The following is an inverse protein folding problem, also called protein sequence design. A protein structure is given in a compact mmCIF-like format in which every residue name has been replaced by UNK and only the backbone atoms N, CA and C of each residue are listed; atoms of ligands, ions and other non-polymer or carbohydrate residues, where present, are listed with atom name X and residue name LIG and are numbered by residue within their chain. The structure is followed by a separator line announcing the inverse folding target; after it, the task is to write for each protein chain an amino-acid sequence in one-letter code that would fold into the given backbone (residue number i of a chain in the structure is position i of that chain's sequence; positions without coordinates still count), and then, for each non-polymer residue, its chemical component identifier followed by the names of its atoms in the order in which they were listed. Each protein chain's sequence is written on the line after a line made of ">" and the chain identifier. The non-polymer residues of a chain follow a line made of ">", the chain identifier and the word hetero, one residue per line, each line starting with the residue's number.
data_IF_356771350415
#
_entry.id   IF_356771350415
#
_cell.length_a   1.000
_cell.length_b   1.000
_cell.length_c   1.000
_cell.angle_alpha   90.00
_cell.angle_beta   90.00
_cell.angle_gamma   90.00
#
_symmetry.space_group_name_H-M   'P 1'
#
loop_
_entity.id
_entity.type
_entity.pdbx_description
1 polymer ?
#
# COMPACT_ATOMS: atom_id res chain seq x y z
N UNK A 1 11.32 36.54 62.24
CA UNK A 1 11.99 35.36 62.84
C UNK A 1 12.89 34.72 61.40
N UNK A 2 14.22 35.17 61.26
CA UNK A 2 15.38 34.59 61.93
C UNK A 2 15.40 33.03 61.79
N UNK A 3 16.04 32.59 60.81
CA UNK A 3 17.16 31.65 61.47
C UNK A 3 18.09 30.81 59.91
N UNK A 4 19.25 31.72 60.03
CA UNK A 4 20.62 30.99 59.49
C UNK A 4 20.60 29.59 60.12
N UNK A 5 21.27 29.03 59.18
CA UNK A 5 22.54 27.80 59.26
C UNK A 5 23.14 27.52 58.18
N UNK A 6 25.15 27.88 58.13
CA UNK A 6 25.40 27.53 57.50
C UNK A 6 26.23 26.81 58.35
N UNK A 7 26.61 25.32 57.26
CA UNK A 7 28.39 24.94 57.84
C UNK A 7 29.40 24.89 57.01
N UNK A 8 30.17 25.01 57.06
CA UNK A 8 32.07 24.97 56.33
C UNK A 8 32.87 24.04 57.00
N UNK A 9 33.33 23.23 56.14
CA UNK A 9 34.70 22.47 57.32
C UNK A 9 34.99 21.65 55.78
N UNK A 10 36.64 22.48 55.63
CA UNK A 10 37.87 21.94 54.77
C UNK A 10 38.65 20.83 55.36
N UNK A 11 39.66 20.23 54.93
CA UNK A 11 40.39 19.74 54.88
C UNK A 11 40.82 18.15 54.74
N UNK A 12 41.84 18.51 53.27
CA UNK A 12 43.67 18.49 53.93
C UNK A 12 44.33 17.44 54.05
N UNK A 13 44.75 16.40 52.44
CA UNK A 13 45.71 15.56 52.94
C UNK A 13 46.21 14.21 53.44
N UNK A 14 46.46 13.66 53.28
CA UNK A 14 48.22 13.21 52.97
C UNK A 14 47.98 12.11 52.28
N UNK A 15 49.41 12.11 51.11
CA UNK A 15 50.22 11.21 50.09
C UNK A 15 51.17 10.62 50.98
N UNK A 16 51.03 8.96 50.45
CA UNK A 16 52.65 8.19 51.16
C UNK A 16 52.49 7.13 50.17
N UNK A 17 53.72 6.80 49.75
CA UNK A 17 54.53 5.59 48.93
C UNK A 17 55.72 5.02 49.90
N UNK A 18 55.50 3.67 49.93
CA UNK A 18 56.75 2.96 50.19
C UNK A 18 57.04 1.19 49.73
N UNK A 19 57.93 0.64 49.07
CA UNK A 19 58.11 -0.19 48.23
C UNK A 19 58.64 -1.91 48.74
N UNK A 20 58.32 -2.70 48.22
CA UNK A 20 59.09 -3.87 48.38
C UNK A 20 59.70 -4.45 47.31
N UNK A 21 60.70 -4.33 46.47
CA UNK A 21 61.52 -5.41 46.55
C UNK A 21 61.36 -7.10 45.67
N UNK A 22 61.52 -7.09 44.66
CA UNK A 22 62.89 -7.83 44.02
C UNK A 22 62.68 -9.62 43.78
N UNK A 23 62.98 -10.38 42.86
CA UNK A 23 63.09 -11.27 42.70
C UNK A 23 63.64 -11.21 41.23
N UNK A 24 64.90 -10.84 40.41
CA UNK A 24 65.43 -11.36 38.93
C UNK A 24 65.36 -12.78 38.34
N UNK A 25 64.99 -13.52 37.80
CA UNK A 25 65.69 -14.11 36.78
C UNK A 25 66.29 -13.84 35.89
N UNK A 26 67.22 -14.19 35.28
CA UNK A 26 68.41 -13.95 34.55
C UNK A 26 68.50 -14.86 33.18
N UNK A 27 68.48 -14.78 32.26
CA UNK A 27 68.80 -15.31 30.54
C UNK A 27 68.94 -14.70 30.09
N UNK A 28 69.53 -13.54 29.66
CA UNK A 28 70.72 -14.09 28.28
C UNK A 28 70.18 -14.22 27.24
N UNK A 29 70.95 -13.17 26.26
CA UNK A 29 71.22 -13.18 24.72
C UNK A 29 71.40 -14.33 23.63
N UNK A 30 70.25 -14.61 23.00
CA UNK A 30 70.93 -14.69 21.50
C UNK A 30 70.12 -14.77 20.12
N UNK A 31 70.59 -14.19 19.49
CA UNK A 31 70.00 -13.56 17.94
C UNK A 31 68.92 -15.12 17.89
N UNK A 32 68.31 -15.00 16.95
CA UNK A 32 68.17 -14.68 15.40
C UNK A 32 68.57 -15.95 14.91
N UNK A 33 67.80 -16.70 14.09
CA UNK A 33 68.17 -18.01 12.86
C UNK A 33 67.27 -19.06 12.91
N UNK A 34 66.47 -19.01 13.13
CA UNK A 34 65.54 -19.88 12.84
C UNK A 34 63.79 -19.72 12.58
N UNK A 35 63.24 -19.68 11.46
CA UNK A 35 61.73 -19.60 11.13
C UNK A 35 61.35 -18.62 10.11
N UNK A 36 62.17 -18.43 9.23
CA UNK A 36 61.77 -17.49 7.85
C UNK A 36 60.80 -19.11 7.27
N UNK A 37 60.25 -19.90 7.68
CA UNK A 37 59.49 -20.78 7.05
C UNK A 37 58.78 -20.78 7.61
N UNK A 38 57.92 -20.30 8.59
CA UNK A 38 56.38 -20.13 8.93
C UNK A 38 54.69 -19.92 8.25
N UNK A 39 55.89 -19.03 7.06
CA UNK A 39 54.83 -18.21 6.31
C UNK A 39 53.89 -18.72 5.14
N UNK A 40 53.36 -20.03 5.83
CA UNK A 40 52.54 -21.19 5.00
C UNK A 40 51.63 -21.84 6.38
N UNK A 41 51.31 -21.53 7.01
CA UNK A 41 49.92 -22.24 7.27
C UNK A 41 48.69 -22.10 6.96
N UNK A 42 47.76 -22.20 6.95
CA UNK A 42 45.87 -21.97 6.11
C UNK A 42 45.99 -20.97 7.73
N UNK A 43 44.97 -20.26 7.67
CA UNK A 43 44.28 -19.58 8.39
C UNK A 43 43.49 -20.14 9.57
N UNK A 44 43.17 -20.08 10.72
CA UNK A 44 42.20 -20.50 11.22
C UNK A 44 41.07 -20.57 10.48
N UNK A 45 39.72 -21.91 10.66
CA UNK A 45 38.46 -21.14 10.22
C UNK A 45 38.14 -20.06 11.04
N UNK A 46 37.35 -19.12 10.67
CA UNK A 46 35.97 -18.24 11.11
C UNK A 46 35.66 -17.92 12.19
N UNK A 47 37.06 -17.61 13.09
CA UNK A 47 36.34 -16.88 14.24
C UNK A 47 34.66 -16.16 14.06
N UNK A 48 33.91 -16.57 15.07
CA UNK A 48 32.44 -16.32 14.83
C UNK A 48 32.29 -14.49 15.08
N UNK A 49 32.11 -13.80 13.43
CA UNK A 49 32.29 -12.57 14.18
C UNK A 49 31.16 -12.03 14.68
N UNK A 50 31.58 -11.61 16.16
CA UNK A 50 30.02 -11.00 17.39
C UNK A 50 29.43 -10.06 15.76
N UNK A 51 27.79 -11.03 16.13
CA UNK A 51 26.92 -9.71 15.31
C UNK A 51 27.10 -8.35 16.45
N UNK A 52 26.89 -6.98 15.75
CA UNK A 52 26.92 -5.79 15.78
C UNK A 52 25.92 -5.84 16.92
N UNK A 53 26.56 -5.10 17.91
CA UNK A 53 26.04 -4.78 19.68
C UNK A 53 24.00 -4.41 18.97
N UNK A 54 23.63 -5.42 19.61
CA UNK A 54 22.03 -5.15 19.39
C UNK A 54 21.50 -3.77 19.63
N UNK A 55 22.23 -2.64 20.04
CA UNK A 55 22.42 -1.05 20.18
C UNK A 55 21.73 -0.36 18.70
N UNK A 56 22.30 -0.81 18.09
CA UNK A 56 21.93 -0.24 16.86
C UNK A 56 20.58 -0.67 15.92
N UNK A 57 19.95 -1.16 16.26
CA UNK A 57 18.65 -1.26 15.79
C UNK A 57 17.83 -0.82 16.77
N UNK A 58 17.27 0.41 15.38
CA UNK A 58 16.11 1.53 16.31
C UNK A 58 15.04 0.93 16.74
N UNK A 59 14.83 1.20 18.10
CA UNK A 59 14.24 0.42 18.85
C UNK A 59 13.10 0.57 19.36
N UNK A 60 11.89 -0.20 18.90
CA UNK A 60 10.45 0.15 18.92
C UNK A 60 10.38 0.89 20.47
N UNK A 61 9.31 1.93 20.46
CA UNK A 61 9.12 2.79 21.52
C UNK A 61 9.01 1.54 22.63
N UNK A 62 9.68 1.83 24.05
CA UNK A 62 9.51 0.84 24.95
C UNK A 62 9.21 1.30 26.21
N UNK A 63 8.45 2.26 26.50
CA UNK A 63 7.55 3.32 27.54
C UNK A 63 6.07 3.38 27.30
N UNK A 64 5.05 3.17 28.13
CA UNK A 64 3.90 3.55 27.58
C UNK A 64 3.45 4.85 27.56
N UNK A 65 4.38 5.61 28.26
CA UNK A 65 4.55 7.36 28.15
C UNK A 65 5.13 7.67 26.68
N UNK A 66 6.08 7.10 26.32
CA UNK A 66 6.34 7.23 24.54
C UNK A 66 5.72 6.75 23.66
N UNK A 67 5.24 5.64 23.98
CA UNK A 67 3.96 5.11 23.17
C UNK A 67 2.96 5.80 23.04
N UNK A 68 2.30 6.79 24.22
CA UNK A 68 1.58 7.56 24.36
C UNK A 68 2.10 9.44 23.33
N UNK A 69 2.63 9.43 23.52
CA UNK A 69 3.81 10.23 22.69
C UNK A 69 3.57 10.19 21.07
N UNK A 70 3.95 9.04 20.85
CA UNK A 70 3.96 8.55 19.72
C UNK A 70 2.49 8.44 18.74
N UNK A 71 1.56 8.28 19.59
CA UNK A 71 -0.04 8.42 19.47
C UNK A 71 -0.85 9.84 19.36
N UNK A 72 -0.36 11.15 19.30
CA UNK A 72 -0.15 12.08 18.95
C UNK A 72 -0.29 12.70 17.50
N UNK A 73 -1.07 11.54 16.82
CA UNK A 73 -0.94 11.85 15.62
C UNK A 73 -2.12 13.33 15.22
N UNK A 74 -1.55 14.60 15.69
CA UNK A 74 -3.49 15.47 15.38
C UNK A 74 -3.81 15.24 14.17
N UNK A 75 -5.25 15.30 14.76
CA UNK A 75 -6.22 14.60 13.27
C UNK A 75 -6.32 16.04 12.73
N UNK A 76 -5.99 15.91 11.39
CA UNK A 76 -5.38 17.61 10.60
C UNK A 76 -7.53 17.49 10.23
N UNK A 77 -7.91 19.20 9.98
CA UNK A 77 -8.81 19.25 10.23
C UNK A 77 -8.98 20.28 8.83
N UNK A 78 -10.07 19.61 7.94
CA UNK A 78 -10.61 20.26 6.43
C UNK A 78 -11.48 20.91 7.04
N UNK A 79 -11.57 22.46 6.95
CA UNK A 79 -12.38 23.38 7.24
C UNK A 79 -13.09 24.19 6.00
N UNK A 80 -12.56 23.71 5.21
CA UNK A 80 -13.41 24.24 3.57
C UNK A 80 -12.77 23.73 2.44
N UNK A 81 -13.76 23.32 1.41
CA UNK A 81 -13.18 23.02 0.67
C UNK A 81 -14.17 23.54 -0.97
N UNK A 82 -13.26 23.69 -1.42
CA UNK A 82 -13.41 25.23 -2.59
C UNK A 82 -12.86 24.28 -4.13
N UNK A 83 -13.87 24.31 -4.97
CA UNK A 83 -14.06 23.80 -6.35
C UNK A 83 -14.49 24.87 -7.53
N UNK A 84 -13.02 25.11 -8.29
CA UNK A 84 -12.85 25.96 -9.25
C UNK A 84 -12.75 25.08 -10.76
N UNK A 85 -13.46 25.99 -11.37
CA UNK A 85 -13.21 25.41 -12.88
C UNK A 85 -12.17 26.40 -13.47
N UNK A 86 -11.36 25.54 -14.53
CA UNK A 86 -10.48 26.58 -14.90
C UNK A 86 -10.32 26.29 -16.67
N UNK A 87 -9.61 26.85 -17.26
CA UNK A 87 -9.79 26.88 -18.62
C UNK A 87 -9.29 25.42 -19.08
N UNK A 88 -7.96 24.68 -18.49
CA UNK A 88 -7.30 23.47 -18.62
C UNK A 88 -8.21 22.16 -18.11
N UNK A 89 -9.32 22.39 -17.09
CA UNK A 89 -9.76 21.49 -15.86
C UNK A 89 -10.26 21.98 -14.70
N UNK A 90 -10.26 21.18 -13.82
CA UNK A 90 -10.84 21.48 -12.62
C UNK A 90 -10.02 21.80 -11.38
N UNK A 91 -9.90 22.69 -10.73
CA UNK A 91 -9.00 22.89 -9.61
C UNK A 91 -9.55 22.93 -8.26
N UNK A 92 -9.03 21.51 -7.18
CA UNK A 92 -9.96 21.92 -6.05
C UNK A 92 -9.04 21.70 -4.96
N UNK A 93 -9.24 23.38 -3.86
CA UNK A 93 -8.64 22.99 -3.15
C UNK A 93 -9.12 22.89 -1.57
N UNK A 94 -8.47 22.15 -0.69
CA UNK A 94 -8.86 22.03 0.92
C UNK A 94 -8.15 22.50 1.71
N UNK A 95 -8.65 23.48 2.50
CA UNK A 95 -7.98 24.08 3.67
C UNK A 95 -7.39 23.24 4.54
N UNK A 96 -6.76 23.80 5.13
CA UNK A 96 -6.54 22.63 6.67
C UNK A 96 -6.28 23.24 7.72
N UNK A 97 -5.99 23.10 8.90
CA UNK A 97 -5.46 23.78 9.92
C UNK A 97 -3.58 23.38 10.19
N UNK A 98 -3.49 22.29 9.75
CA UNK A 98 -1.97 21.29 9.53
C UNK A 98 -1.60 20.95 8.11
N UNK A 99 -0.36 21.20 8.08
CA UNK A 99 -0.27 20.13 6.58
C UNK A 99 -0.52 18.39 7.00
N UNK A 100 -1.03 18.16 5.58
CA UNK A 100 -1.93 16.77 5.49
C UNK A 100 -0.59 15.62 4.89
N UNK A 101 -1.16 14.48 5.37
CA UNK A 101 -0.56 13.24 4.74
C UNK A 101 -0.24 13.30 3.73
N UNK A 102 0.85 12.42 3.23
CA UNK A 102 0.55 11.99 1.40
C UNK A 102 -0.77 11.61 0.97
N UNK A 103 -1.30 11.66 0.24
CA UNK A 103 -2.83 10.88 -0.15
C UNK A 103 -2.36 10.27 -1.13
N UNK A 104 -3.11 9.14 -0.97
CA UNK A 104 -3.60 8.25 -2.11
C UNK A 104 -3.97 8.51 -2.90
N UNK A 105 -3.96 7.79 -4.24
CA UNK A 105 -5.11 7.82 -5.26
C UNK A 105 -5.25 6.08 -5.88
N UNK A 106 -6.43 6.34 -6.05
CA UNK A 106 -6.62 5.27 -7.10
C UNK A 106 -8.02 5.33 -8.00
N UNK A 107 -7.74 4.41 -9.21
CA UNK A 107 -8.98 4.35 -10.24
C UNK A 107 -9.88 3.55 -10.21
N UNK A 108 -10.98 3.66 -10.15
CA UNK A 108 -12.40 3.21 -10.09
C UNK A 108 -13.27 3.43 -11.84
N UNK A 109 -13.29 2.69 -12.38
CA UNK A 109 -14.33 2.80 -13.68
C UNK A 109 -13.27 4.37 -14.32
N UNK A 110 -14.14 5.58 -14.54
CA UNK A 110 -14.21 6.89 -14.76
C UNK A 110 -14.29 7.85 -13.88
N UNK A 111 -14.03 7.00 -12.41
CA UNK A 111 -13.17 7.96 -10.98
C UNK A 111 -12.23 7.91 -10.40
N UNK A 112 -11.73 9.21 -10.50
CA UNK A 112 -10.43 9.02 -9.28
C UNK A 112 -11.12 9.23 -7.85
N UNK A 113 -10.30 8.66 -7.32
CA UNK A 113 -10.44 8.05 -6.06
C UNK A 113 -9.53 8.71 -4.96
N UNK A 114 -9.31 9.41 -4.20
CA UNK A 114 -8.28 9.84 -3.27
C UNK A 114 -8.52 10.12 -2.03
N UNK A 115 -7.87 9.20 -1.44
CA UNK A 115 -7.88 9.10 -0.19
C UNK A 115 -6.75 10.08 0.88
N UNK A 116 -7.33 10.51 2.08
CA UNK A 116 -6.34 11.47 2.48
C UNK A 116 -6.36 10.82 4.00
N UNK A 117 -5.16 10.21 4.34
CA UNK A 117 -5.18 9.81 5.90
C UNK A 117 -5.14 10.84 7.04
N UNK A 118 -5.50 10.70 8.38
CA UNK A 118 -5.10 11.03 9.48
C UNK A 118 -6.02 12.67 9.48
N UNK A 119 -7.52 12.90 8.25
CA UNK A 119 -7.66 14.05 7.98
C UNK A 119 -9.38 13.94 8.77
N UNK A 120 -9.70 15.25 8.82
CA UNK A 120 -11.91 14.60 9.27
C UNK A 120 -11.96 16.10 9.00
N UNK A 121 -13.25 15.82 7.91
CA UNK A 121 -14.11 16.65 7.15
C UNK A 121 -15.01 17.58 8.16
N UNK A 122 -14.21 18.86 8.42
CA UNK A 122 -15.79 20.00 9.10
C UNK A 122 -15.54 20.81 8.76
N UNK A 123 -16.45 20.92 8.02
CA UNK A 123 -17.34 21.90 7.09
C UNK A 123 -18.31 23.03 7.86
N UNK A 124 -18.67 23.47 7.41
CA UNK A 124 -19.49 24.90 8.02
C UNK A 124 -21.06 24.12 7.62
N UNK A 125 -21.09 23.42 5.86
CA UNK A 125 -22.11 23.20 5.41
C UNK A 125 -22.59 21.64 5.70
N UNK A 126 -21.87 21.27 6.43
CA UNK A 126 -21.69 19.08 6.95
C UNK A 126 -20.66 18.66 6.94
N UNK A 127 -21.12 17.34 6.81
CA UNK A 127 -20.28 16.39 6.93
C UNK A 127 -19.44 15.99 5.23
N UNK A 128 -20.35 16.40 4.52
CA UNK A 128 -19.83 15.89 3.39
C UNK A 128 -20.36 17.35 2.60
N UNK A 129 -19.22 17.18 1.08
CA UNK A 129 -19.14 18.23 -0.23
C UNK A 129 -19.28 17.65 -1.35
N UNK A 130 -20.59 17.81 -1.95
CA UNK A 130 -20.71 17.30 -3.35
C UNK A 130 -20.89 18.34 -4.53
N UNK A 131 -20.30 18.51 -5.68
CA UNK A 131 -20.82 19.38 -6.75
C UNK A 131 -20.44 18.70 -8.02
N UNK A 132 -22.06 18.90 -8.51
CA UNK A 132 -22.31 18.17 -9.61
C UNK A 132 -22.06 18.74 -11.14
N UNK A 133 -21.70 18.46 -11.83
CA UNK A 133 -20.94 18.77 -13.26
C UNK A 133 -20.61 20.48 -13.26
N UNK A 134 -19.13 20.23 -12.50
CA UNK A 134 -18.32 21.95 -12.25
C UNK A 134 -18.04 22.06 -13.65
N UNK A 135 -17.58 20.74 -14.78
CA UNK A 135 -17.32 21.49 -15.78
C UNK A 135 -18.07 20.44 -16.58
N UNK A 136 -18.09 20.71 -18.13
CA UNK A 136 -18.42 20.21 -19.07
C UNK A 136 -18.12 18.77 -19.13
N UNK A 137 -16.53 18.11 -18.67
CA UNK A 137 -16.03 16.63 -18.84
C UNK A 137 -15.93 15.82 -17.20
N UNK A 138 -16.49 16.64 -16.28
CA UNK A 138 -16.62 16.46 -15.23
C UNK A 138 -17.67 16.03 -14.82
N UNK A 139 -18.54 14.70 -14.21
CA UNK A 139 -19.77 14.38 -14.07
C UNK A 139 -20.41 15.12 -12.56
N UNK A 140 -19.25 14.68 -11.47
CA UNK A 140 -19.13 14.64 -10.07
C UNK A 140 -18.37 15.01 -9.22
N UNK A 141 -18.33 16.18 -8.49
CA UNK A 141 -16.74 15.89 -7.19
C UNK A 141 -17.59 16.02 -6.34
N UNK A 142 -17.16 14.55 -5.25
CA UNK A 142 -17.54 14.06 -4.13
C UNK A 142 -16.61 14.24 -2.82
N UNK A 143 -16.51 15.04 -1.55
CA UNK A 143 -15.30 14.68 -0.54
C UNK A 143 -16.45 14.59 0.75
N UNK A 144 -16.14 13.36 1.28
CA UNK A 144 -16.61 12.49 2.66
C UNK A 144 -15.86 12.61 3.50
N UNK A 145 -15.96 12.53 4.83
CA UNK A 145 -15.15 11.93 5.89
C UNK A 145 -15.98 10.11 5.77
N UNK A 146 -14.44 9.59 5.76
CA UNK A 146 -14.75 8.11 6.10
C UNK A 146 -14.38 7.82 7.84
N UNK A 147 -15.27 6.46 8.41
CA UNK A 147 -14.68 6.14 9.51
C UNK A 147 -13.06 6.02 9.46
N UNK A 148 -12.00 6.19 10.73
CA UNK A 148 -10.82 5.93 11.14
C UNK A 148 -10.21 7.58 10.99
N UNK A 149 -10.57 8.33 10.57
CA UNK A 149 -9.80 9.76 10.40
C UNK A 149 -9.58 9.95 9.17
N UNK A 150 -10.36 9.29 8.11
CA UNK A 150 -10.05 9.43 6.67
C UNK A 150 -10.63 10.56 5.89
N UNK A 151 -10.39 11.10 4.92
CA UNK A 151 -11.19 11.83 4.08
C UNK A 151 -10.66 11.08 2.57
N UNK A 152 -12.32 11.13 1.81
CA UNK A 152 -12.31 10.49 0.68
C UNK A 152 -12.69 11.74 -1.07
N UNK A 153 -11.72 12.30 -0.99
CA UNK A 153 -12.59 13.04 -3.05
C UNK A 153 -12.46 12.12 -3.74
N UNK A 154 -13.91 12.28 -4.33
CA UNK A 154 -13.87 11.09 -5.74
C UNK A 154 -14.17 12.13 -6.78
N UNK A 155 -13.46 11.82 -7.73
CA UNK A 155 -13.80 12.82 -8.72
C UNK A 155 -14.19 12.02 -9.92
N UNK A 156 -15.62 11.92 -10.59
CA UNK A 156 -15.83 11.15 -11.37
C UNK A 156 -16.18 12.05 -13.02
N UNK A 157 -14.99 11.99 -13.96
CA UNK A 157 -15.21 12.18 -15.39
C UNK A 157 -16.34 11.58 -15.92
N UNK A 158 -17.11 12.53 -17.20
CA UNK A 158 -17.93 11.66 -17.82
C UNK A 158 -17.81 10.92 -19.07
N UNK A 159 -16.80 11.12 -19.51
CA UNK A 159 -16.49 9.95 -20.77
C UNK A 159 -15.13 9.09 -20.85
N UNK A 160 -14.39 9.96 -19.25
CA UNK A 160 -12.86 9.20 -19.31
C UNK A 160 -12.65 9.54 -18.05
N UNK A 161 -11.73 8.60 -17.59
CA UNK A 161 -11.07 8.75 -16.35
C UNK A 161 -9.96 10.11 -16.08
N UNK A 162 -10.47 11.07 -15.34
CA UNK A 162 -9.41 12.06 -15.03
C UNK A 162 -8.00 11.67 -14.59
N UNK A 163 -7.12 12.88 -14.79
CA UNK A 163 -6.24 12.41 -14.12
C UNK A 163 -5.73 13.97 -13.05
N UNK A 164 -5.01 13.43 -11.98
CA UNK A 164 -5.01 15.17 -10.98
C UNK A 164 -3.66 14.67 -10.40
N UNK A 165 -3.65 16.31 -10.20
CA UNK A 165 -1.55 16.27 -9.69
C UNK A 165 -2.09 17.18 -8.00
N UNK A 166 -1.35 16.30 -7.54
CA UNK A 166 -1.32 16.53 -5.96
C UNK A 166 -0.66 17.24 -5.41
N UNK A 167 -0.93 18.43 -4.38
CA UNK A 167 0.10 19.41 -3.97
C UNK A 167 -0.19 19.94 -2.25
N UNK A 168 0.64 19.11 -1.72
CA UNK A 168 -0.11 18.85 -0.46
C UNK A 168 0.86 20.40 0.35
N UNK A 169 0.36 21.29 0.74
CA UNK A 169 1.03 22.48 1.07
C UNK A 169 0.75 22.65 2.98
N UNK A 170 1.09 23.67 3.62
CA UNK A 170 1.27 23.78 5.22
C UNK A 170 0.02 23.90 5.10
N UNK A 171 -0.68 24.61 4.58
CA UNK A 171 -2.66 25.32 5.25
C UNK A 171 -3.46 24.38 4.08
N UNK A 172 -3.03 23.65 3.52
CA UNK A 172 -4.36 22.74 2.29
C UNK A 172 -3.60 21.79 1.67
N UNK A 173 -4.41 21.11 0.68
CA UNK A 173 -4.05 20.70 -0.20
C UNK A 173 -4.61 20.79 -1.63
N UNK A 174 -4.19 21.20 -2.83
CA UNK A 174 -4.34 21.44 -3.98
C UNK A 174 -4.48 20.28 -5.04
N UNK A 175 -5.98 20.27 -5.54
CA UNK A 175 -5.64 18.98 -6.57
C UNK A 175 -5.67 19.33 -7.86
N UNK A 176 -5.32 19.96 -8.57
CA UNK A 176 -5.41 20.48 -9.87
C UNK A 176 -5.84 18.99 -10.95
N UNK A 177 -7.02 18.83 -11.42
CA UNK A 177 -7.48 17.67 -12.28
C UNK A 177 -7.42 18.38 -13.79
N UNK A 178 -6.91 17.21 -14.43
CA UNK A 178 -7.32 17.66 -15.88
C UNK A 178 -7.85 16.65 -16.62
N UNK A 179 -8.65 16.78 -16.80
CA UNK A 179 -10.30 15.70 -17.70
C UNK A 179 -9.33 15.08 -19.01
N UNK A 180 -10.09 13.44 -18.68
CA UNK A 180 -9.38 12.99 -19.23
C UNK A 180 -9.68 12.83 -20.72
N UNK A 181 -9.11 12.98 -21.79
CA UNK A 181 -9.36 13.09 -22.84
C UNK A 181 -9.40 11.85 -23.72
N UNK A 182 -9.66 10.59 -23.69
CA UNK A 182 -9.74 9.35 -24.07
C UNK A 182 -10.80 8.41 -23.64
N UNK A 183 -11.47 7.54 -24.60
CA UNK A 183 -12.07 6.25 -24.01
C UNK A 183 -11.24 5.60 -23.10
N UNK A 184 -11.60 5.20 -21.96
CA UNK A 184 -10.61 4.36 -21.24
C UNK A 184 -9.85 3.29 -21.59
N UNK A 185 -8.70 3.38 -21.55
CA UNK A 185 -8.25 2.54 -21.47
C UNK A 185 -8.19 1.35 -20.88
N UNK A 186 -9.13 0.54 -21.26
CA UNK A 186 -9.28 -0.99 -20.48
C UNK A 186 -8.05 -1.26 -20.68
N UNK A 187 -7.33 -1.71 -19.41
CA UNK A 187 -6.36 -2.57 -19.42
C UNK A 187 -7.13 -4.01 -19.68
N UNK A 188 -7.51 -4.59 -20.10
CA UNK A 188 -7.86 -6.10 -20.43
C UNK A 188 -7.41 -6.98 -18.83
N UNK A 189 -7.19 -6.29 -18.00
CA UNK A 189 -7.82 -7.22 -16.58
C UNK A 189 -8.99 -7.40 -16.58
N UNK A 190 -9.51 -8.15 -17.34
CA UNK A 190 -11.27 -8.37 -17.02
C UNK A 190 -11.44 -9.12 -16.00
N UNK A 191 -11.33 -8.12 -14.99
CA UNK A 191 -12.21 -8.92 -14.00
C UNK A 191 -13.89 -9.31 -14.36
N UNK A 192 -14.20 -10.40 -14.73
CA UNK A 192 -15.58 -11.01 -15.52
C UNK A 192 -16.50 -10.70 -14.23
N UNK A 193 -17.14 -9.95 -14.05
CA UNK A 193 -18.50 -9.85 -12.93
C UNK A 193 -19.23 -10.93 -13.81
N UNK A 194 -19.79 -12.20 -13.87
CA UNK A 194 -20.65 -12.90 -13.71
C UNK A 194 -22.03 -12.88 -12.74
N UNK A 195 -22.82 -11.94 -13.54
CA UNK A 195 -24.33 -11.73 -12.90
C UNK A 195 -25.13 -12.70 -12.78
N UNK A 196 -24.84 -13.64 -11.66
CA UNK A 196 -25.85 -14.72 -11.32
C UNK A 196 -26.79 -13.92 -10.61
N UNK A 197 -28.26 -13.96 -11.64
CA UNK A 197 -29.20 -13.75 -10.56
C UNK A 197 -29.28 -14.36 -9.27
N UNK A 198 -28.77 -13.83 -8.13
CA UNK A 198 -29.41 -14.15 -6.96
C UNK A 198 -28.92 -13.34 -5.79
N UNK A 199 -29.47 -12.99 -4.82
CA UNK A 199 -29.28 -11.86 -3.94
C UNK A 199 -28.25 -12.09 -2.94
N UNK A 200 -26.97 -12.57 -3.53
CA UNK A 200 -25.97 -12.57 -2.15
C UNK A 200 -24.54 -11.78 -2.88
N UNK A 201 -23.99 -11.22 -2.57
CA UNK A 201 -22.69 -11.16 -3.69
C UNK A 201 -21.01 -11.94 -2.72
N UNK A 202 -20.33 -12.91 -3.29
CA UNK A 202 -19.45 -13.62 -2.68
C UNK A 202 -18.67 -13.46 -3.91
N UNK A 203 -17.48 -13.94 -3.18
CA UNK A 203 -15.95 -13.69 -3.68
C UNK A 203 -15.64 -15.09 -3.98
N UNK A 204 -14.75 -14.81 -5.42
CA UNK A 204 -14.75 -15.77 -6.69
C UNK A 204 -13.40 -16.89 -6.39
N UNK A 205 -12.90 -17.10 -5.21
CA UNK A 205 -11.88 -18.23 -4.78
C UNK A 205 -12.69 -19.07 -4.20
N UNK A 206 -13.83 -19.21 -3.83
CA UNK A 206 -14.72 -20.49 -3.06
C UNK A 206 -15.51 -20.94 -3.93
N UNK A 207 -15.40 -21.12 -4.90
CA UNK A 207 -16.42 -22.15 -5.87
C UNK A 207 -15.88 -23.62 -6.89
N UNK A 208 -15.91 -24.80 -6.14
CA UNK A 208 -15.31 -25.53 -6.63
C UNK A 208 -16.11 -26.31 -7.99
N UNK A 209 -16.60 -25.25 -8.57
CA UNK A 209 -17.05 -25.33 -9.84
C UNK A 209 -16.44 -25.02 -11.50
N UNK A 210 -16.12 -25.87 -12.23
CA UNK A 210 -15.47 -25.90 -13.61
C UNK A 210 -16.40 -25.16 -14.35
N UNK A 211 -15.85 -24.22 -14.59
CA UNK A 211 -16.12 -23.20 -15.57
C UNK A 211 -15.13 -23.37 -17.01
N UNK A 212 -16.16 -23.55 -17.88
CA UNK A 212 -15.15 -23.87 -19.74
C UNK A 212 -15.75 -22.33 -20.00
N UNK A 213 -14.68 -21.49 -20.48
CA UNK A 213 -14.75 -20.33 -21.22
C UNK A 213 -14.32 -21.02 -23.15
N UNK A 214 -15.13 -20.39 -23.79
CA UNK A 214 -15.06 -20.84 -24.94
C UNK A 214 -14.96 -19.16 -25.74
N UNK A 215 -13.66 -19.38 -26.52
CA UNK A 215 -13.31 -17.73 -27.24
C UNK A 215 -14.12 -17.96 -28.83
N UNK A 216 -14.69 -16.64 -28.82
CA UNK A 216 -14.90 -16.46 -30.45
C UNK A 216 -14.14 -17.22 -31.69
N UNK A 217 -12.57 -16.79 -31.25
CA UNK A 217 -11.93 -17.49 -32.21
C UNK A 217 -11.78 -18.90 -32.18
N UNK A 218 -11.77 -19.69 -31.07
CA UNK A 218 -11.90 -21.35 -31.32
C UNK A 218 -13.36 -21.75 -31.98
N UNK A 219 -14.45 -21.07 -31.56
CA UNK A 219 -15.68 -21.57 -32.61
C UNK A 219 -15.19 -21.45 -33.69
N UNK A 220 -14.65 -20.18 -34.24
CA UNK A 220 -14.53 -20.27 -35.79
C UNK A 220 -13.37 -20.77 -36.29
N UNK A 221 -12.64 -21.38 -35.61
CA UNK A 221 -11.91 -22.70 -36.15
C UNK A 221 -12.24 -23.50 -36.08
N UNK A 222 -12.94 -24.19 -35.36
CA UNK A 222 -14.36 -25.52 -35.34
C UNK A 222 -14.76 -25.31 -36.26
N UNK A 223 -16.28 -24.19 -36.40
CA UNK A 223 -16.19 -24.16 -37.69
C UNK A 223 -15.90 -24.16 -39.25
N UNK A 224 -14.44 -24.36 -39.27
CA UNK A 224 -14.25 -24.39 -40.69
C UNK A 224 -13.92 -26.05 -40.93
N UNK A 225 -14.35 -26.83 -39.66
CA UNK A 225 -14.11 -28.30 -39.95
C UNK A 225 -15.48 -28.83 -39.90
N UNK A 226 -16.56 -28.27 -38.71
CA UNK A 226 -17.78 -28.56 -39.02
C UNK A 226 -18.92 -27.36 -38.86
N UNK A 227 -19.27 -27.39 -39.75
CA UNK A 227 -20.99 -26.26 -39.72
C UNK A 227 -21.90 -26.68 -38.56
N UNK A 228 -21.84 -27.78 -38.23
CA UNK A 228 -23.07 -27.77 -37.17
C UNK A 228 -22.75 -27.55 -35.89
N UNK A 229 -23.64 -25.95 -35.26
CA UNK A 229 -22.95 -25.81 -33.60
C UNK A 229 -22.66 -27.02 -32.79
N UNK A 230 -23.90 -27.66 -32.89
CA UNK A 230 -23.93 -28.72 -32.03
C UNK A 230 -23.00 -29.75 -31.80
N UNK A 231 -22.27 -30.16 -32.70
CA UNK A 231 -20.98 -31.08 -33.00
C UNK A 231 -20.06 -29.99 -32.85
N UNK A 232 -19.70 -28.87 -33.05
CA UNK A 232 -18.51 -28.06 -32.08
C UNK A 232 -18.49 -28.30 -30.72
N UNK A 233 -19.74 -27.70 -30.09
CA UNK A 233 -19.83 -27.67 -28.57
C UNK A 233 -19.71 -29.38 -28.13
N UNK A 234 -20.14 -30.32 -28.70
CA UNK A 234 -19.58 -31.49 -28.84
C UNK A 234 -18.42 -32.02 -27.99
N UNK A 235 -17.77 -31.15 -28.71
CA UNK A 235 -16.04 -31.68 -29.26
C UNK A 235 -15.67 -30.31 -28.00
N UNK A 236 -16.22 -29.17 -27.73
CA UNK A 236 -15.53 -28.34 -27.11
C UNK A 236 -15.71 -27.83 -25.43
N UNK A 237 -16.53 -28.74 -25.56
CA UNK A 237 -17.67 -28.52 -23.69
C UNK A 237 -17.94 -29.63 -23.15
N UNK A 238 -16.57 -29.80 -22.15
CA UNK A 238 -16.41 -31.03 -21.45
C UNK A 238 -18.32 -31.27 -20.72
N UNK A 239 -18.43 -32.26 -20.72
CA UNK A 239 -19.86 -32.72 -20.37
C UNK A 239 -21.08 -32.81 -20.88
N UNK A 240 -20.73 -32.01 -22.72
CA UNK A 240 -21.95 -32.23 -22.98
C UNK A 240 -22.38 -33.46 -24.13
N UNK A 241 -23.16 -33.63 -23.85
CA UNK A 241 -23.97 -34.88 -24.34
C UNK A 241 -23.51 -34.59 -26.12
N UNK A 242 -23.54 -36.26 -26.40
CA UNK A 242 -23.04 -36.63 -27.40
C UNK A 242 -24.40 -35.84 -28.89
N UNK A 243 -23.74 -35.28 -30.38
CA UNK A 243 -24.29 -34.52 -31.00
C UNK A 243 -25.56 -35.38 -31.33
N UNK A 244 -26.73 -34.93 -31.46
CA UNK A 244 -28.07 -35.29 -32.32
C UNK A 244 -27.81 -35.09 -33.78
N UNK A 245 -28.80 -35.69 -34.41
CA UNK A 245 -28.71 -35.37 -36.31
C UNK A 245 -29.80 -34.21 -36.53
N UNK A 246 -29.94 -33.33 -35.21
CA UNK A 246 -31.26 -32.70 -35.53
C UNK A 246 -31.10 -31.17 -34.32
N UNK A 247 -31.59 -30.62 -35.85
CA UNK A 247 -31.15 -29.12 -35.63
C UNK A 247 -32.31 -28.73 -34.22
N UNK A 248 -32.70 -29.08 -33.28
CA UNK A 248 -33.38 -29.07 -32.29
C UNK A 248 -32.56 -29.48 -30.77
N UNK A 249 -32.47 -28.53 -29.71
CA UNK A 249 -32.28 -28.41 -28.22
C UNK A 249 -32.87 -30.15 -28.06
N UNK A 250 -33.74 -30.85 -28.01
CA UNK A 250 -35.08 -31.85 -27.48
C UNK A 250 -34.42 -33.03 -26.99
N UNK A 251 -33.24 -33.10 -26.67
CA UNK A 251 -32.28 -34.30 -26.73
C UNK A 251 -30.79 -33.69 -26.04
N UNK A 252 -30.62 -32.15 -25.97
CA UNK A 252 -28.70 -31.90 -25.96
C UNK A 252 -28.81 -31.94 -24.24
N UNK A 253 -27.58 -33.10 -23.40
CA UNK A 253 -27.16 -32.79 -22.21
C UNK A 253 -26.56 -31.97 -21.78
N UNK A 254 -26.37 -31.57 -20.61
CA UNK A 254 -25.35 -30.67 -20.07
C UNK A 254 -25.04 -31.79 -19.25
N UNK A 255 -23.76 -32.01 -18.46
CA UNK A 255 -23.17 -33.12 -17.24
C UNK A 255 -24.43 -33.49 -17.20
N UNK A 256 -25.29 -34.54 -18.31
CA UNK A 256 -26.62 -35.42 -17.67
C UNK A 256 -27.89 -34.99 -17.49
N UNK A 257 -27.63 -33.54 -17.62
CA UNK A 257 -29.26 -33.13 -17.27
C UNK A 257 -29.95 -32.13 -18.59
N UNK A 258 -30.61 -32.33 -18.96
CA UNK A 258 -31.30 -31.43 -20.24
C UNK A 258 -31.22 -30.14 -20.28
N UNK A 259 -30.77 -29.17 -21.55
CA UNK A 259 -30.69 -28.41 -21.46
C UNK A 259 -31.39 -27.33 -22.81
#
# INVERSE_FOLDING_TARGET
>A
MINQLRYLTFGIAVLSVLVATSVRAEIDSTDVEELSNRENSPPPPYLPTFPPPLSNLEQPATTVEEWIAQIEQSVVQVTRVQVNATETGLEIILETNEPLEVPSTSAVGNALITDIPNAVLTLPEGGEFQAANPTAEIALVSVAGLPNNRVRVAITGVDALPSANLSVEASGLVIAVTPGTGVAEIEDDAIQVVVTATRTEEDILDVPRSVTVITREEIEEQSRLNRNLFEILGTTVPGFGPPNQSDRNNAQTLRGRDV
#
